data_IF_928413146993
#
_entry.id   IF_928413146993
#
_cell.length_a   1.000
_cell.length_b   1.000
_cell.length_c   1.000
_cell.angle_alpha   90.00
_cell.angle_beta   90.00
_cell.angle_gamma   90.00
#
_symmetry.space_group_name_H-M   'P 1'
#
loop_
_entity.id
_entity.type
_entity.pdbx_description
1 polymer ?
#
# COMPACT_ATOMS: atom_id res chain seq x y z
N UNK A 1 25.13 37.12 -48.81
CA UNK A 1 24.66 37.06 -47.79
C UNK A 1 25.56 35.64 -47.03
N UNK A 2 26.82 35.83 -46.48
CA UNK A 2 26.99 34.63 -45.70
C UNK A 2 26.68 33.91 -44.75
N UNK A 3 25.61 33.48 -44.13
CA UNK A 3 25.00 33.16 -43.51
C UNK A 3 25.82 32.78 -41.92
N UNK A 4 26.76 33.59 -41.13
CA UNK A 4 26.91 33.14 -40.10
C UNK A 4 26.32 32.13 -39.27
N UNK A 5 27.09 30.68 -39.07
CA UNK A 5 26.58 29.40 -38.61
C UNK A 5 27.10 29.70 -37.35
N UNK A 6 25.86 30.43 -36.81
CA UNK A 6 26.66 30.46 -34.47
C UNK A 6 27.22 29.49 -34.19
N UNK A 7 26.45 28.32 -34.32
CA UNK A 7 26.74 27.13 -33.93
C UNK A 7 28.20 26.73 -34.44
N UNK A 8 28.91 26.89 -35.43
CA UNK A 8 30.09 26.80 -35.37
C UNK A 8 31.12 27.52 -34.62
N UNK A 9 30.76 28.57 -35.05
CA UNK A 9 31.54 29.64 -33.85
C UNK A 9 31.71 29.35 -32.70
N UNK A 10 30.90 28.93 -32.06
CA UNK A 10 30.45 28.69 -30.43
C UNK A 10 30.60 27.09 -30.11
N UNK A 11 30.82 26.07 -31.02
CA UNK A 11 31.78 24.96 -30.72
C UNK A 11 32.95 24.25 -31.29
N UNK A 12 33.65 25.22 -31.55
CA UNK A 12 35.32 26.30 -32.34
C UNK A 12 35.61 26.96 -31.76
N UNK A 13 35.09 27.45 -30.77
CA UNK A 13 35.67 28.84 -30.44
C UNK A 13 36.87 28.26 -29.49
N UNK A 14 37.70 29.59 -29.29
CA UNK A 14 38.72 28.77 -28.09
C UNK A 14 38.46 29.16 -26.90
N UNK A 15 38.80 28.00 -26.17
CA UNK A 15 38.25 28.19 -24.39
C UNK A 15 39.46 29.47 -24.26
N UNK A 16 39.32 30.40 -23.74
CA UNK A 16 39.91 31.35 -23.07
C UNK A 16 40.27 31.01 -21.73
N UNK A 17 41.32 30.46 -21.35
CA UNK A 17 41.96 30.16 -19.99
C UNK A 17 42.38 31.88 -19.34
N UNK A 18 41.27 32.41 -18.63
CA UNK A 18 42.06 34.09 -18.25
C UNK A 18 43.23 33.88 -17.41
N UNK A 19 44.18 35.06 -17.95
CA UNK A 19 45.16 35.10 -17.02
C UNK A 19 44.83 35.49 -15.45
N UNK A 20 45.73 33.83 -14.78
CA UNK A 20 45.65 34.48 -13.70
C UNK A 20 44.51 33.95 -12.53
N UNK A 21 43.94 33.30 -12.89
CA UNK A 21 42.62 32.14 -11.67
C UNK A 21 42.54 30.85 -12.07
N UNK A 22 43.45 30.01 -10.80
CA UNK A 22 43.22 28.39 -11.23
C UNK A 22 42.92 27.85 -12.53
N UNK A 23 43.25 26.45 -13.02
CA UNK A 23 43.61 25.53 -14.15
C UNK A 23 42.22 25.57 -14.28
N UNK A 24 40.74 25.67 -13.63
CA UNK A 24 39.54 25.72 -14.47
C UNK A 24 39.45 26.43 -15.24
N UNK A 25 38.66 26.05 -16.59
CA UNK A 25 38.13 27.06 -17.58
C UNK A 25 37.04 27.56 -17.32
N UNK A 26 36.86 28.76 -17.97
CA UNK A 26 36.01 29.60 -17.66
C UNK A 26 34.73 28.81 -18.45
N UNK A 27 33.32 29.39 -17.30
CA UNK A 27 32.01 28.68 -18.29
C UNK A 27 32.00 29.91 -19.34
N UNK A 28 32.09 29.03 -20.89
CA UNK A 28 31.76 29.80 -21.80
C UNK A 28 29.45 30.02 -21.70
N UNK A 29 28.99 31.06 -22.30
CA UNK A 29 27.61 31.18 -22.17
C UNK A 29 26.94 29.99 -22.24
N UNK A 30 27.73 28.95 -23.01
CA UNK A 30 26.79 27.66 -23.86
C UNK A 30 27.20 26.68 -22.72
N UNK A 31 28.13 26.43 -22.01
CA UNK A 31 28.20 25.51 -20.42
C UNK A 31 27.32 26.14 -19.82
N UNK A 32 26.61 27.29 -19.73
CA UNK A 32 26.01 27.81 -18.66
C UNK A 32 24.63 27.16 -19.46
N UNK A 33 24.26 27.04 -20.59
CA UNK A 33 22.89 26.80 -21.55
C UNK A 33 23.14 25.01 -20.76
N UNK A 34 24.31 24.28 -21.47
CA UNK A 34 24.23 23.03 -21.75
C UNK A 34 24.83 21.84 -20.56
N UNK A 35 24.38 20.80 -20.83
CA UNK A 35 25.54 20.04 -19.64
C UNK A 35 23.88 19.54 -18.83
N UNK A 36 24.38 19.15 -17.42
CA UNK A 36 24.21 18.22 -16.16
C UNK A 36 23.59 19.84 -15.75
N UNK A 37 24.28 20.64 -15.63
CA UNK A 37 24.20 21.83 -14.12
C UNK A 37 23.92 22.96 -15.26
N UNK A 38 24.03 22.43 -16.96
CA UNK A 38 23.42 23.95 -17.52
C UNK A 38 21.39 24.29 -17.14
N UNK A 39 21.43 25.51 -17.36
CA UNK A 39 20.28 25.88 -16.65
C UNK A 39 18.75 25.25 -17.22
N UNK A 40 18.74 24.38 -18.48
CA UNK A 40 17.71 23.77 -19.09
C UNK A 40 17.64 22.11 -17.88
N UNK A 41 18.44 21.60 -17.61
CA UNK A 41 18.67 20.26 -17.26
C UNK A 41 18.30 20.77 -15.64
N UNK A 42 19.17 21.75 -14.95
CA UNK A 42 18.93 21.74 -13.41
C UNK A 42 17.65 23.05 -13.17
N UNK A 43 17.59 24.05 -13.83
CA UNK A 43 16.48 24.86 -13.74
C UNK A 43 15.36 24.71 -14.25
N UNK A 44 15.11 24.07 -15.31
CA UNK A 44 13.49 24.28 -15.81
C UNK A 44 12.95 23.01 -15.35
N UNK A 45 14.03 21.85 -16.05
CA UNK A 45 13.48 20.56 -16.31
C UNK A 45 13.63 19.94 -14.65
N UNK A 46 14.24 20.53 -13.71
CA UNK A 46 14.09 20.20 -12.43
C UNK A 46 14.28 21.73 -11.50
N UNK A 47 13.72 21.56 -10.34
CA UNK A 47 13.48 22.78 -9.19
C UNK A 47 13.37 22.62 -7.77
N UNK A 48 13.48 23.36 -6.93
CA UNK A 48 13.14 22.95 -5.93
C UNK A 48 12.29 23.85 -5.63
N UNK A 49 11.62 22.93 -4.76
CA UNK A 49 10.00 23.43 -4.38
C UNK A 49 9.61 23.74 -2.88
N UNK A 50 8.69 24.53 -2.81
CA UNK A 50 8.49 24.42 -1.29
C UNK A 50 7.19 23.75 -0.67
N UNK A 51 6.82 23.51 0.58
CA UNK A 51 5.38 23.32 0.73
C UNK A 51 6.49 21.84 0.51
N UNK A 52 7.66 21.10 0.84
CA UNK A 52 7.95 19.71 0.94
C UNK A 52 9.12 19.76 1.73
N UNK A 53 9.35 18.46 2.33
CA UNK A 53 9.88 18.19 3.19
C UNK A 53 10.42 16.73 3.24
N UNK A 54 11.85 16.11 3.69
CA UNK A 54 11.91 14.59 3.73
C UNK A 54 12.33 14.31 4.70
N UNK A 55 11.31 12.99 5.44
CA UNK A 55 12.00 11.94 6.26
C UNK A 55 12.42 10.85 6.42
N UNK A 56 12.92 10.00 7.19
CA UNK A 56 13.21 8.47 7.12
C UNK A 56 12.00 8.10 7.15
N UNK A 57 11.59 6.34 6.24
CA UNK A 57 10.09 6.10 6.39
C UNK A 57 10.37 4.73 7.07
N UNK A 58 9.46 4.11 8.37
CA UNK A 58 8.97 3.22 8.91
C UNK A 58 8.01 2.41 8.47
N UNK A 59 7.63 1.31 8.88
CA UNK A 59 6.91 0.03 8.58
C UNK A 59 5.54 0.63 9.54
N UNK A 60 4.35 0.95 8.66
CA UNK A 60 2.91 1.60 9.37
C UNK A 60 2.09 0.57 9.26
N UNK A 61 2.15 -0.52 10.10
CA UNK A 61 1.18 -1.95 10.10
C UNK A 61 -0.33 -1.56 10.31
N UNK A 62 -0.39 -0.62 11.39
CA UNK A 62 -1.95 -0.13 11.50
C UNK A 62 -3.18 0.51 10.58
N UNK A 63 -2.13 1.16 9.64
CA UNK A 63 -2.64 2.15 8.87
C UNK A 63 -3.73 1.28 7.22
N UNK A 64 -4.50 1.99 6.50
CA UNK A 64 -5.08 1.95 5.51
C UNK A 64 -4.34 1.73 4.69
N UNK A 65 -3.81 1.19 3.50
CA UNK A 65 -3.00 1.23 1.97
C UNK A 65 -3.09 2.72 1.29
N UNK A 66 -4.38 3.34 1.63
CA UNK A 66 -4.10 4.70 1.30
C UNK A 66 -3.63 5.57 2.13
N UNK A 67 -3.60 5.35 3.69
CA UNK A 67 -2.97 6.64 4.76
C UNK A 67 -1.41 6.36 4.65
N UNK A 68 -0.83 7.44 5.04
CA UNK A 68 0.32 7.37 5.64
C UNK A 68 0.75 8.25 6.87
N UNK A 69 1.41 7.57 7.77
CA UNK A 69 1.63 8.68 9.20
C UNK A 69 2.76 9.80 8.66
N UNK A 70 2.19 10.67 8.80
CA UNK A 70 2.76 12.42 8.67
C UNK A 70 3.24 12.45 10.11
N UNK A 71 4.85 12.32 10.53
CA UNK A 71 5.23 12.87 11.53
C UNK A 71 4.58 14.69 12.15
N UNK A 72 4.36 14.94 13.45
CA UNK A 72 3.76 16.30 13.59
C UNK A 72 4.47 17.44 13.15
N UNK A 73 6.23 17.36 13.34
CA UNK A 73 6.87 18.18 13.52
C UNK A 73 6.74 18.70 11.59
N UNK A 74 6.87 17.53 10.97
CA UNK A 74 6.54 18.01 9.57
C UNK A 74 5.43 18.31 9.14
N UNK A 75 4.45 18.25 10.20
CA UNK A 75 3.03 18.31 9.62
C UNK A 75 2.78 20.13 9.97
N UNK A 76 3.34 20.52 11.06
CA UNK A 76 3.29 21.92 11.28
C UNK A 76 4.04 22.47 10.15
N UNK A 77 5.19 22.48 9.85
CA UNK A 77 5.74 23.07 8.48
C UNK A 77 4.79 23.07 7.42
N UNK A 78 4.32 21.95 7.08
CA UNK A 78 3.81 21.65 5.69
C UNK A 78 2.58 22.80 6.10
N UNK A 79 2.07 22.82 6.73
CA UNK A 79 0.61 22.76 7.13
C UNK A 79 0.48 24.50 7.75
N UNK A 80 1.57 24.84 8.15
CA UNK A 80 1.41 26.39 8.87
C UNK A 80 0.67 27.19 8.12
N UNK A 81 0.32 27.57 6.76
CA UNK A 81 -0.08 29.01 6.42
C UNK A 81 -2.05 28.35 6.77
N UNK A 82 -2.03 27.08 6.42
CA UNK A 82 -3.32 26.17 6.29
C UNK A 82 -3.90 26.27 8.09
N UNK A 83 -3.30 26.08 8.91
CA UNK A 83 -3.30 26.23 10.47
C UNK A 83 -3.83 27.78 11.00
N UNK A 84 -2.90 28.71 10.55
CA UNK A 84 -3.25 30.18 10.74
C UNK A 84 -4.31 30.39 9.89
N UNK A 85 -4.50 30.14 9.02
CA UNK A 85 -6.51 30.49 8.37
C UNK A 85 -7.57 29.81 9.24
N UNK A 86 -7.27 28.46 9.66
CA UNK A 86 -8.15 28.02 10.57
C UNK A 86 -8.31 28.49 11.88
N UNK A 87 -7.37 29.10 12.38
CA UNK A 87 -7.13 29.83 14.03
C UNK A 87 -8.01 30.98 13.27
N UNK A 88 -7.32 32.01 12.66
CA UNK A 88 -7.82 33.10 12.67
C UNK A 88 -9.66 32.98 11.66
N UNK A 89 -9.91 32.14 11.06
CA UNK A 89 -11.28 32.00 11.00
C UNK A 89 -11.54 31.58 12.29
N UNK A 90 -11.56 30.91 13.01
CA UNK A 90 -12.21 30.47 14.24
C UNK A 90 -12.34 31.75 15.01
N UNK A 91 -11.55 32.52 15.22
CA UNK A 91 -11.83 34.06 15.70
C UNK A 91 -10.58 33.72 17.11
N UNK A 92 -9.79 32.36 17.07
CA UNK A 92 -9.06 32.07 18.50
C UNK A 92 -8.03 33.29 18.71
N UNK A 93 -7.39 33.51 17.25
CA UNK A 93 -6.38 34.21 17.30
C UNK A 93 -5.97 35.44 16.36
N UNK A 94 -5.41 36.11 16.52
CA UNK A 94 -5.22 37.35 15.37
C UNK A 94 -3.51 36.74 14.57
N UNK A 95 -3.74 36.75 13.40
CA UNK A 95 -2.80 36.48 12.18
C UNK A 95 -1.07 36.19 12.98
N UNK A 96 -0.53 37.05 13.60
CA UNK A 96 0.59 37.40 14.07
C UNK A 96 0.62 36.66 14.98
N UNK A 97 -0.21 36.72 16.61
CA UNK A 97 -0.33 35.97 17.65
C UNK A 97 -0.87 34.11 16.71
N UNK A 98 -1.14 33.85 15.98
CA UNK A 98 -1.41 32.78 15.25
C UNK A 98 0.21 32.18 15.22
N UNK A 99 0.61 33.14 14.02
CA UNK A 99 1.99 32.74 13.67
C UNK A 99 3.01 32.33 14.74
N UNK A 100 2.93 33.29 15.97
CA UNK A 100 4.05 33.63 17.27
C UNK A 100 3.65 31.71 17.74
N UNK A 101 2.07 31.85 18.01
CA UNK A 101 2.07 30.49 18.02
C UNK A 101 1.98 28.99 17.70
N UNK A 102 2.38 29.15 16.27
CA UNK A 102 2.96 28.03 15.36
C UNK A 102 4.81 27.84 15.71
N UNK A 103 5.02 28.95 15.57
CA UNK A 103 6.63 29.41 15.54
C UNK A 103 6.89 28.26 17.12
N UNK A 104 6.29 29.05 18.25
CA UNK A 104 6.44 28.43 19.38
C UNK A 104 6.09 26.81 20.06
N UNK A 105 5.18 26.32 18.52
CA UNK A 105 4.67 25.21 18.89
C UNK A 105 3.93 25.11 19.78
N UNK A 106 3.29 25.60 20.47
CA UNK A 106 2.40 25.79 21.42
C UNK A 106 1.04 24.73 21.14
N UNK A 107 0.96 24.29 22.74
CA UNK A 107 0.00 23.07 22.19
C UNK A 107 -1.50 23.31 21.85
N UNK A 108 -1.95 24.80 21.64
CA UNK A 108 -3.31 25.08 21.32
C UNK A 108 -3.63 24.87 19.57
N UNK A 109 -2.06 24.83 19.13
CA UNK A 109 -2.43 24.65 17.61
C UNK A 109 -2.58 23.05 16.84
N UNK A 110 -2.15 22.14 18.08
CA UNK A 110 -2.15 20.81 17.21
C UNK A 110 -4.02 20.35 16.93
N UNK A 111 -5.07 20.93 17.69
CA UNK A 111 -5.75 21.02 16.97
C UNK A 111 -6.43 21.70 15.72
N UNK A 112 -5.58 22.40 15.40
CA UNK A 112 -6.31 23.23 13.90
C UNK A 112 -5.02 22.76 12.85
N UNK A 113 -3.58 21.98 13.11
CA UNK A 113 -3.24 21.15 12.30
C UNK A 113 -4.17 19.94 11.53
N UNK A 114 -4.47 19.21 12.58
CA UNK A 114 -5.47 18.14 12.67
C UNK A 114 -6.83 18.33 11.84
N UNK A 115 -6.94 19.42 12.13
CA UNK A 115 -8.26 19.84 10.61
C UNK A 115 -7.94 20.21 9.72
N UNK A 116 -6.59 21.22 9.87
CA UNK A 116 -6.17 21.32 8.17
C UNK A 116 -5.60 20.33 7.70
N UNK A 117 -4.94 19.39 8.07
CA UNK A 117 -4.34 18.09 7.46
C UNK A 117 -5.79 17.00 7.27
N UNK A 118 -6.93 16.76 7.67
CA UNK A 118 -7.83 16.12 7.78
C UNK A 118 -8.47 16.42 6.10
N UNK A 119 -8.05 15.29 5.88
CA UNK A 119 -8.83 15.71 4.07
C UNK A 119 -7.83 16.05 2.65
N UNK A 120 -6.88 16.28 3.62
CA UNK A 120 -5.83 17.15 2.25
C UNK A 120 -5.17 16.16 1.96
N UNK A 121 -4.73 15.50 1.17
CA UNK A 121 -4.01 14.42 0.36
C UNK A 121 -2.49 15.23 0.49
N UNK A 122 -1.49 14.41 0.37
CA UNK A 122 -0.11 14.31 0.62
C UNK A 122 0.49 13.11 -0.69
N UNK A 123 1.67 13.67 -1.36
CA UNK A 123 2.30 13.29 -2.62
C UNK A 123 3.59 12.62 -1.96
N UNK A 124 3.65 11.53 -1.84
CA UNK A 124 5.11 11.05 -1.16
C UNK A 124 5.91 10.61 -2.42
N UNK A 125 7.08 10.27 -2.46
CA UNK A 125 8.39 10.16 -3.03
C UNK A 125 9.56 9.77 -2.26
N UNK A 126 9.80 8.54 -3.37
CA UNK A 126 11.25 7.85 -3.49
C UNK A 126 11.95 8.25 -4.32
N UNK A 127 13.63 9.04 -4.73
CA UNK A 127 14.47 8.77 -5.65
C UNK A 127 15.01 7.64 -5.41
N UNK A 128 15.76 6.98 -6.76
CA UNK A 128 15.54 7.40 -8.12
C UNK A 128 13.71 7.26 -8.66
N UNK A 129 13.31 8.22 -8.72
CA UNK A 129 11.70 7.27 -9.71
C UNK A 129 11.85 7.19 -10.66
N UNK A 130 11.79 5.81 -11.19
CA UNK A 130 11.62 5.21 -12.68
C UNK A 130 10.51 5.17 -13.45
N UNK A 131 9.40 5.08 -12.06
CA UNK A 131 8.16 5.17 -12.64
C UNK A 131 6.68 5.60 -11.85
N UNK A 132 5.62 6.08 -12.37
CA UNK A 132 4.85 6.40 -12.55
C UNK A 132 4.27 6.35 -10.95
N UNK A 133 4.69 4.98 -10.26
CA UNK A 133 4.31 4.43 -8.92
C UNK A 133 5.24 5.16 -7.85
N UNK A 134 6.16 5.45 -8.45
CA UNK A 134 7.77 5.62 -7.36
C UNK A 134 6.94 7.59 -6.98
N UNK A 135 5.62 8.14 -7.09
CA UNK A 135 4.80 9.13 -6.64
C UNK A 135 3.78 8.74 -6.84
N UNK A 136 2.67 8.61 -5.09
CA UNK A 136 1.75 8.42 -5.05
C UNK A 136 0.74 9.53 -3.73
N UNK A 137 -0.25 9.76 -4.31
CA UNK A 137 -0.62 10.58 -2.86
C UNK A 137 -1.23 9.30 -1.78
N UNK A 138 -1.24 9.92 -0.78
CA UNK A 138 -1.60 9.53 0.66
C UNK A 138 -2.75 10.44 1.46
N UNK A 139 -3.67 9.97 2.19
CA UNK A 139 -3.90 10.69 3.07
C UNK A 139 -2.94 10.44 4.08
N UNK A 140 -2.45 11.49 4.60
CA UNK A 140 -2.16 12.10 6.41
C UNK A 140 -2.86 11.92 7.60
N UNK A 141 -2.33 10.79 8.19
CA UNK A 141 -2.71 10.81 9.59
C UNK A 141 -1.62 11.19 10.15
N UNK A 142 -1.87 12.18 11.84
CA UNK A 142 -0.35 12.73 12.38
C UNK A 142 -0.15 11.77 13.19
N UNK A 143 1.25 11.58 13.43
CA UNK A 143 1.57 10.67 14.51
C UNK A 143 3.09 10.89 15.02
N UNK A 144 3.22 10.79 16.32
CA UNK A 144 4.03 11.82 17.53
C UNK A 144 5.39 11.45 17.15
N UNK A 145 5.65 10.90 16.44
CA UNK A 145 7.20 9.58 15.47
C UNK A 145 8.02 11.14 15.21
N UNK A 146 8.93 10.93 13.94
CA UNK A 146 9.52 11.85 13.66
C UNK A 146 9.74 11.25 12.36
N UNK A 147 9.32 10.01 12.33
CA UNK A 147 9.73 8.80 11.05
C UNK A 147 8.70 9.16 10.52
N UNK A 148 8.39 8.91 8.73
CA UNK A 148 7.23 8.42 8.16
C UNK A 148 6.61 7.42 8.20
N UNK A 149 5.35 7.06 8.15
CA UNK A 149 4.94 5.52 8.27
C UNK A 149 4.35 5.25 6.74
N UNK A 150 4.82 4.38 6.41
CA UNK A 150 4.04 3.77 5.23
C UNK A 150 3.66 2.12 5.38
N UNK A 151 3.07 2.29 4.45
CA UNK A 151 2.29 1.11 4.00
C UNK A 151 2.85 -0.27 3.78
N UNK A 152 3.28 -1.16 3.92
CA UNK A 152 4.27 -2.33 3.24
C UNK A 152 3.87 -2.67 2.25
N UNK A 153 2.25 -3.18 1.67
CA UNK A 153 2.25 -3.08 0.37
C UNK A 153 2.64 -1.85 -1.18
N UNK A 154 3.32 -1.08 -0.19
CA UNK A 154 3.02 0.15 -1.41
C UNK A 154 4.85 0.26 -1.51
N UNK A 155 5.70 -0.36 -0.80
CA UNK A 155 7.34 -0.38 -0.33
C UNK A 155 7.32 -1.28 -1.86
N UNK A 156 6.64 -2.05 -2.55
CA UNK A 156 6.93 -2.85 -4.16
C UNK A 156 7.20 -1.65 -5.01
N UNK A 157 5.92 -0.85 -5.05
CA UNK A 157 5.93 0.33 -6.26
C UNK A 157 7.22 1.73 -6.18
N UNK A 158 7.64 1.52 -4.72
CA UNK A 158 8.69 2.64 -4.50
C UNK A 158 9.94 2.02 -4.48
N UNK A 159 9.84 0.84 -4.66
CA UNK A 159 11.43 -0.39 -4.38
C UNK A 159 11.90 0.30 -3.02
N UNK A 160 10.98 0.30 -2.21
CA UNK A 160 11.60 1.07 -0.51
C UNK A 160 11.34 -0.27 0.27
N UNK A 161 12.45 -0.17 0.76
CA UNK A 161 13.03 -0.74 2.16
C UNK A 161 12.87 0.05 3.31
N UNK A 162 13.49 -0.69 4.52
CA UNK A 162 13.39 0.14 6.22
C UNK A 162 14.75 0.35 6.58
N UNK A 163 15.87 0.57 5.86
CA UNK A 163 16.79 0.20 6.47
C UNK A 163 17.66 1.83 6.85
N UNK A 164 16.60 2.59 6.66
CA UNK A 164 17.14 4.03 6.34
C UNK A 164 16.96 4.65 4.88
N UNK A 165 16.35 4.44 4.32
CA UNK A 165 15.30 4.88 3.01
C UNK A 165 14.35 5.98 3.47
N UNK A 166 14.61 7.15 2.56
CA UNK A 166 14.38 8.40 3.20
C UNK A 166 13.19 8.99 2.14
N UNK A 167 12.65 9.43 2.00
CA UNK A 167 10.70 9.96 1.21
C UNK A 167 11.22 10.97 1.29
N UNK A 168 10.60 11.80 0.06
CA UNK A 168 10.10 13.33 0.28
C UNK A 168 8.65 13.13 -0.01
N UNK A 169 7.90 14.28 0.99
CA UNK A 169 6.48 14.58 0.79
C UNK A 169 6.84 15.91 0.25
N UNK A 170 5.45 16.31 -0.65
CA UNK A 170 5.11 17.14 -1.61
C UNK A 170 3.57 17.24 -1.28
N UNK A 171 2.99 18.83 -0.84
CA UNK A 171 1.47 19.15 -0.12
C UNK A 171 0.96 19.86 -1.46
N UNK A 172 0.08 19.84 -1.80
CA UNK A 172 -0.67 20.19 -3.38
C UNK A 172 -1.99 20.75 -2.78
N UNK A 173 -1.09 22.55 -3.40
CA UNK A 173 -2.08 23.80 -2.69
C UNK A 173 -3.32 23.85 -3.41
N UNK A 174 -2.92 24.03 -5.06
CA UNK A 174 -4.39 24.11 -5.63
C UNK A 174 -5.29 23.34 -5.53
N UNK A 175 -6.61 23.32 -5.39
CA UNK A 175 -8.00 22.55 -5.44
C UNK A 175 -7.79 21.54 -6.50
N UNK A 176 -6.95 22.05 -7.72
CA UNK A 176 -6.97 21.22 -8.62
C UNK A 176 -6.16 20.00 -8.65
N UNK A 177 -4.77 20.12 -8.14
CA UNK A 177 -4.16 19.15 -8.06
C UNK A 177 -4.34 18.54 -6.23
N UNK A 178 -5.23 18.81 -5.70
CA UNK A 178 -5.92 18.05 -4.66
C UNK A 178 -6.57 17.39 -5.33
N UNK A 179 -7.52 17.75 -5.98
CA UNK A 179 -7.95 16.05 -7.33
C UNK A 179 -7.63 15.46 -7.71
N UNK A 180 -5.86 16.18 -8.39
CA UNK A 180 -4.97 14.99 -9.61
C UNK A 180 -4.78 14.51 -8.17
N UNK A 181 -4.44 14.43 -6.79
CA UNK A 181 -3.24 14.02 -6.06
C UNK A 181 -4.76 12.81 -5.46
N UNK A 182 -5.84 13.25 -5.43
CA UNK A 182 -6.35 11.92 -5.22
C UNK A 182 -6.59 10.48 -6.23
N UNK A 183 -6.98 11.17 -7.28
CA UNK A 183 -6.67 10.28 -8.30
C UNK A 183 -5.05 9.09 -8.18
N UNK A 184 -4.24 9.71 -7.63
CA UNK A 184 -2.93 9.22 -7.17
C UNK A 184 -2.92 8.19 -6.34
N UNK A 185 -4.13 8.07 -5.42
CA UNK A 185 -4.16 7.30 -4.49
C UNK A 185 -4.09 5.35 -4.72
N UNK A 186 -3.12 4.91 -3.72
CA UNK A 186 -2.89 3.60 -4.02
C UNK A 186 -4.11 2.68 -4.59
N UNK A 187 -5.16 2.75 -3.77
CA UNK A 187 -6.51 2.19 -4.22
C UNK A 187 -6.71 2.46 -5.66
N UNK A 188 -6.48 3.70 -6.63
CA UNK A 188 -6.89 4.09 -8.04
C UNK A 188 -5.29 2.90 -8.66
N UNK A 189 -4.42 2.72 -8.28
CA UNK A 189 -3.05 2.31 -8.31
C UNK A 189 -2.51 0.75 -8.42
N UNK A 190 -3.38 -0.03 -7.84
CA UNK A 190 -3.31 -1.62 -7.72
C UNK A 190 -2.71 -2.70 -9.12
N UNK A 191 -2.90 -1.65 -10.33
CA UNK A 191 -1.99 -2.47 -11.51
C UNK A 191 -0.86 -2.21 -12.01
N UNK A 192 -0.02 -2.47 -13.07
CA UNK A 192 1.29 -2.01 -12.84
C UNK A 192 0.53 -1.95 -14.82
N UNK A 193 1.30 -0.65 -14.81
CA UNK A 193 0.78 0.18 -16.14
C UNK A 193 1.28 -0.16 -17.51
N UNK A 194 2.36 -1.32 -16.98
CA UNK A 194 3.51 -1.90 -17.82
C UNK A 194 3.27 -3.37 -18.20
N UNK A 195 2.89 -4.16 -17.07
CA UNK A 195 2.65 -5.52 -17.25
C UNK A 195 1.12 -5.85 -17.38
N UNK A 196 0.31 -4.76 -16.84
CA UNK A 196 -1.18 -5.49 -15.94
C UNK A 196 -0.91 -6.35 -14.93
N UNK A 197 0.07 -6.55 -14.49
CA UNK A 197 -0.08 -7.27 -13.08
C UNK A 197 -0.07 -6.32 -11.71
N UNK A 198 -0.49 -7.32 -10.82
CA UNK A 198 -0.79 -6.24 -9.47
C UNK A 198 0.36 -5.51 -9.18
N UNK A 199 0.53 -4.58 -9.06
CA UNK A 199 1.51 -3.85 -8.10
C UNK A 199 1.95 -3.52 -7.36
N UNK A 200 1.16 -3.88 -6.17
CA UNK A 200 1.00 -4.10 -5.03
C UNK A 200 0.68 -5.19 -4.02
N UNK A 201 1.27 -6.52 -4.40
CA UNK A 201 1.23 -7.43 -3.83
C UNK A 201 1.95 -7.85 -2.83
N UNK A 202 1.40 -8.67 -1.74
CA UNK A 202 1.56 -9.16 -0.36
C UNK A 202 3.12 -9.93 -0.58
N UNK A 203 3.83 -9.12 0.30
CA UNK A 203 5.60 -9.65 0.34
C UNK A 203 5.60 -10.44 1.69
N UNK A 204 6.89 -10.85 1.97
CA UNK A 204 7.39 -11.58 2.86
C UNK A 204 6.37 -12.43 3.83
N UNK A 205 6.47 -11.36 5.14
CA UNK A 205 5.82 -12.02 5.97
C UNK A 205 4.04 -12.60 5.98
N UNK A 206 3.59 -11.33 4.90
CA UNK A 206 1.75 -11.45 4.80
C UNK A 206 2.12 -13.24 4.29
N UNK A 207 2.85 -13.36 2.71
CA UNK A 207 3.50 -14.50 2.09
C UNK A 207 3.03 -15.28 3.26
N UNK A 208 4.32 -16.02 4.18
CA UNK A 208 4.56 -16.61 5.19
C UNK A 208 3.70 -16.85 5.90
N UNK A 209 2.94 -16.14 7.04
CA UNK A 209 1.86 -16.11 7.29
C UNK A 209 0.35 -16.90 6.52
N UNK A 210 -0.02 -16.43 5.48
CA UNK A 210 -1.04 -16.31 4.65
C UNK A 210 -0.57 -18.61 4.58
N UNK A 211 0.57 -18.75 4.16
CA UNK A 211 0.97 -19.80 3.68
C UNK A 211 1.18 -21.16 4.89
N UNK A 212 1.40 -20.55 6.20
CA UNK A 212 1.46 -20.98 7.37
C UNK A 212 0.03 -21.49 7.98
N UNK A 213 -0.87 -20.21 7.66
CA UNK A 213 -2.66 -20.56 7.76
C UNK A 213 -3.28 -21.79 6.86
N UNK A 214 -2.70 -22.02 5.88
CA UNK A 214 -2.77 -22.58 4.95
C UNK A 214 -2.33 -23.85 4.52
N UNK A 215 -1.18 -23.88 5.52
CA UNK A 215 -0.28 -25.86 5.38
C UNK A 215 -0.70 -26.86 5.02
N UNK A 216 -0.24 -27.62 4.03
CA UNK A 216 -0.45 -29.11 3.97
C UNK A 216 -0.54 -29.75 5.23
N UNK A 217 -1.35 -30.48 5.14
CA UNK A 217 -2.18 -31.69 5.84
C UNK A 217 -0.90 -32.85 5.86
N UNK A 218 -0.31 -33.03 7.32
CA UNK A 218 0.50 -33.98 7.37
C UNK A 218 -0.40 -35.48 6.90
N UNK A 219 -0.28 -36.46 6.22
CA UNK A 219 -1.14 -37.47 5.64
C UNK A 219 -1.79 -38.51 6.69
N UNK A 220 -0.72 -38.01 7.75
CA UNK A 220 -0.81 -39.29 9.11
C UNK A 220 -2.23 -38.75 10.04
N UNK A 221 -2.67 -37.22 9.89
CA UNK A 221 -3.78 -37.00 10.68
C UNK A 221 -5.49 -37.11 9.49
N UNK A 222 -4.68 -37.38 8.52
CA UNK A 222 -6.95 -37.97 7.83
C UNK A 222 -6.53 -38.87 8.20
N UNK A 223 -6.20 -39.84 9.05
CA UNK A 223 -6.45 -41.34 9.02
C UNK A 223 -7.66 -41.35 9.90
N UNK A 224 -7.99 -40.41 11.15
CA UNK A 224 -8.64 -40.42 12.21
C UNK A 224 -8.83 -38.81 12.04
N UNK A 225 -10.01 -38.42 11.56
CA UNK A 225 -10.21 -36.51 11.34
C UNK A 225 -11.48 -36.97 13.08
N UNK A 226 -11.08 -36.09 13.90
CA UNK A 226 -11.55 -36.84 15.13
C UNK A 226 -12.78 -35.74 15.15
N UNK A 227 -12.90 -34.72 14.17
CA UNK A 227 -14.12 -33.37 14.99
C UNK A 227 -15.07 -33.29 13.37
N UNK A 228 -16.20 -33.34 14.31
CA UNK A 228 -17.52 -32.95 12.91
C UNK A 228 -18.12 -31.62 13.79
N UNK A 229 -18.17 -30.39 12.61
CA UNK A 229 -18.27 -29.01 13.75
C UNK A 229 -19.58 -28.61 12.96
N UNK A 230 -20.74 -28.64 12.99
CA UNK A 230 -22.20 -28.06 12.35
C UNK A 230 -21.63 -26.64 11.34
N UNK A 231 -20.84 -25.74 11.85
CA UNK A 231 -20.62 -24.12 11.32
C UNK A 231 -19.15 -23.87 11.58
N UNK A 232 -18.84 -23.17 10.43
CA UNK A 232 -17.57 -22.71 10.74
C UNK A 232 -17.31 -21.37 11.92
N UNK A 233 -18.02 -21.09 12.47
CA UNK A 233 -18.26 -20.09 13.55
C UNK A 233 -17.67 -20.98 14.67
N UNK A 234 -18.20 -22.21 14.92
CA UNK A 234 -18.13 -23.36 16.15
C UNK A 234 -16.99 -23.73 16.08
N UNK A 235 -16.45 -23.49 15.00
CA UNK A 235 -14.86 -24.44 14.96
C UNK A 235 -13.38 -23.20 15.40
N UNK A 236 -14.42 -21.76 15.04
CA UNK A 236 -13.75 -20.87 15.17
C UNK A 236 -13.79 -20.55 16.80
N UNK A 237 -14.71 -20.69 17.54
CA UNK A 237 -15.51 -20.40 18.88
C UNK A 237 -14.35 -21.66 19.69
N UNK A 238 -13.97 -22.81 19.07
CA UNK A 238 -13.18 -24.21 19.67
C UNK A 238 -11.66 -23.66 19.47
N UNK A 239 -11.26 -23.05 18.47
CA UNK A 239 -9.67 -22.63 18.08
C UNK A 239 -9.21 -21.57 19.62
N UNK A 240 -10.36 -20.46 19.56
CA UNK A 240 -10.21 -19.36 20.73
C UNK A 240 -9.81 -20.00 22.15
N UNK A 241 -11.05 -21.21 22.22
CA UNK A 241 -10.96 -21.80 23.46
C UNK A 241 -9.96 -23.01 23.78
N UNK A 242 -9.42 -22.68 22.89
CA UNK A 242 -7.71 -23.13 22.31
C UNK A 242 -8.17 -25.12 22.65
N UNK A 243 -9.52 -25.63 22.44
CA UNK A 243 -9.51 -26.72 22.28
C UNK A 243 -8.90 -27.70 20.70
N UNK A 244 -8.96 -26.46 19.66
CA UNK A 244 -8.46 -27.19 18.79
C UNK A 244 -6.84 -26.31 17.98
N UNK A 245 -6.04 -26.80 18.02
CA UNK A 245 -4.75 -26.35 17.06
C UNK A 245 -5.32 -26.07 15.40
N UNK A 246 -4.27 -24.88 14.61
CA UNK A 246 -4.40 -23.91 13.77
C UNK A 246 -4.73 -24.66 12.59
N UNK A 247 -4.01 -26.11 12.27
CA UNK A 247 -3.52 -27.00 11.81
C UNK A 247 -4.54 -28.76 12.32
N UNK A 248 -5.13 -28.79 13.28
CA UNK A 248 -6.14 -29.53 13.48
C UNK A 248 -7.11 -29.85 12.21
N UNK A 249 -7.06 -31.04 11.70
CA UNK A 249 -8.57 -31.50 10.79
C UNK A 249 -9.64 -31.48 11.26
N UNK A 250 -10.37 -30.62 10.61
CA UNK A 250 -11.91 -30.80 10.98
C UNK A 250 -12.84 -31.00 9.78
N UNK A 251 -13.88 -31.74 9.85
CA UNK A 251 -15.10 -31.53 9.02
C UNK A 251 -15.93 -30.24 9.08
N UNK A 252 -16.37 -29.63 8.64
CA UNK A 252 -17.43 -28.44 8.64
C UNK A 252 -18.59 -28.65 7.42
N UNK A 253 -19.99 -28.58 7.94
CA UNK A 253 -20.89 -28.59 7.46
C UNK A 253 -20.98 -27.39 6.71
N UNK A 254 -21.20 -27.07 5.42
CA UNK A 254 -21.79 -26.33 4.48
C UNK A 254 -22.68 -26.32 3.47
N UNK A 255 -23.92 -24.96 3.98
CA UNK A 255 -25.39 -25.31 3.58
C UNK A 255 -24.94 -24.63 2.18
N UNK A 256 -25.49 -25.17 1.33
CA UNK A 256 -25.43 -25.05 -0.12
C UNK A 256 -26.33 -24.11 -0.49
N UNK A 257 -25.91 -22.36 -0.43
CA UNK A 257 -26.42 -21.45 -1.02
C UNK A 257 -26.68 -21.22 -2.33
N UNK A 258 -28.04 -20.98 -3.17
CA UNK A 258 -28.23 -20.83 -4.78
C UNK A 258 -27.69 -20.09 -5.35
N UNK A 259 -26.72 -19.28 -4.84
CA UNK A 259 -25.89 -17.68 -5.66
C UNK A 259 -24.30 -17.98 -5.31
N UNK A 260 -23.77 -18.77 -5.84
CA UNK A 260 -22.46 -19.15 -6.73
C UNK A 260 -21.48 -20.60 -6.99
N UNK A 261 -21.81 -20.61 -8.52
CA UNK A 261 -21.21 -21.75 -8.64
C UNK A 261 -19.75 -21.64 -8.09
N UNK A 262 -19.28 -21.99 -6.84
CA UNK A 262 -17.87 -22.07 -6.57
C UNK A 262 -17.48 -23.38 -7.01
N UNK A 263 -17.30 -23.76 -8.27
CA UNK A 263 -15.94 -24.79 -8.77
C UNK A 263 -16.14 -25.82 -8.54
N UNK A 264 -17.45 -26.02 -8.24
CA UNK A 264 -18.37 -27.51 -8.31
C UNK A 264 -18.14 -28.23 -9.23
N UNK A 265 -18.74 -27.98 -10.04
CA UNK A 265 -18.96 -28.19 -11.77
C UNK A 265 -17.30 -28.54 -11.83
N UNK A 266 -15.96 -27.83 -12.04
CA UNK A 266 -15.00 -27.87 -12.77
C UNK A 266 -14.07 -28.74 -11.15
N UNK A 267 -14.51 -28.91 -9.77
CA UNK A 267 -13.98 -29.99 -9.25
C UNK A 267 -14.62 -31.29 -9.42
N UNK A 268 -15.87 -31.34 -10.30
CA UNK A 268 -16.61 -32.78 -10.90
C UNK A 268 -16.52 -32.70 -12.25
N UNK A 269 -15.78 -31.79 -13.02
CA UNK A 269 -15.51 -31.94 -14.05
C UNK A 269 -14.28 -32.38 -15.22
N UNK A 270 -13.01 -32.71 -13.83
CA UNK A 270 -11.52 -33.02 -14.01
C UNK A 270 -12.22 -34.76 -14.24
N UNK A 271 -11.44 -35.49 -15.48
CA UNK A 271 -11.90 -36.68 -15.62
C UNK A 271 -10.94 -37.77 -15.05
N UNK A 272 -9.57 -36.71 -14.96
CA UNK A 272 -8.21 -37.88 -14.31
C UNK A 272 -7.78 -37.71 -12.65
N UNK A 273 -9.14 -36.68 -12.27
CA UNK A 273 -9.29 -37.41 -10.68
C UNK A 273 -10.36 -37.53 -9.97
N UNK A 274 -10.86 -38.69 -10.69
CA UNK A 274 -12.49 -39.49 -10.12
C UNK A 274 -11.65 -40.74 -9.38
N UNK A 275 -11.39 -40.13 -8.53
CA UNK A 275 -11.20 -41.32 -7.08
C UNK A 275 -12.42 -40.90 -5.79
N UNK A 276 -13.39 -40.78 -6.37
CA UNK A 276 -15.00 -40.63 -5.54
C UNK A 276 -15.04 -42.28 -4.65
N UNK A 277 -14.55 -42.67 -3.89
CA UNK A 277 -14.72 -44.00 -3.49
C UNK A 277 -16.30 -43.74 -2.85
N UNK A 278 -17.43 -44.95 -3.16
CA UNK A 278 -18.46 -44.99 -2.40
C UNK A 278 -17.90 -45.66 -1.15
N UNK A 279 -18.42 -45.39 0.19
CA UNK A 279 -18.38 -46.15 0.97
C UNK A 279 -20.08 -46.22 1.52
N UNK A 280 -20.50 -47.26 1.78
CA UNK A 280 -21.50 -47.20 2.37
C UNK A 280 -21.42 -47.77 3.93
N UNK A 281 -22.51 -47.07 4.71
CA UNK A 281 -23.11 -47.43 5.77
C UNK A 281 -24.19 -47.42 6.43
N UNK A 282 -24.35 -48.55 6.67
CA UNK A 282 -25.92 -49.11 6.51
C UNK A 282 -26.39 -48.40 5.56
N UNK A 283 -27.75 -47.69 5.14
CA UNK A 283 -28.74 -47.19 4.02
C UNK A 283 -28.38 -46.16 3.64
N UNK A 284 -27.40 -45.85 3.76
CA UNK A 284 -26.16 -44.39 3.21
C UNK A 284 -25.21 -44.56 2.27
N UNK A 285 -25.16 -44.08 1.39
CA UNK A 285 -24.40 -43.89 0.97
C UNK A 285 -23.42 -42.07 0.35
N UNK A 286 -22.11 -42.69 0.96
CA UNK A 286 -21.32 -41.43 0.93
C UNK A 286 -20.31 -41.59 0.24
N UNK A 287 -20.18 -40.39 -0.69
CA UNK A 287 -18.95 -39.99 -1.81
C UNK A 287 -17.92 -39.06 -1.39
N UNK A 288 -17.18 -39.91 -1.21
CA UNK A 288 -15.64 -39.65 -0.76
C UNK A 288 -14.61 -38.58 -1.76
N UNK A 289 -14.75 -37.54 -1.81
CA UNK A 289 -13.39 -36.65 -2.11
C UNK A 289 -12.77 -36.58 -0.91
N UNK A 290 -10.67 -36.72 -1.55
CA UNK A 290 -10.30 -36.36 -0.40
C UNK A 290 -10.35 -34.89 0.51
N UNK A 291 -11.56 -33.85 -0.20
CA UNK A 291 -11.76 -32.67 0.64
C UNK A 291 -12.84 -32.25 0.55
N UNK A 292 -13.91 -33.18 0.44
CA UNK A 292 -15.62 -32.96 0.41
C UNK A 292 -15.97 -34.08 0.53
N UNK A 293 -17.22 -33.77 1.39
CA UNK A 293 -18.16 -35.30 1.56
C UNK A 293 -19.65 -34.83 1.13
N UNK A 294 -20.47 -35.75 0.42
CA UNK A 294 -22.13 -35.50 0.32
C UNK A 294 -23.00 -36.59 0.77
N UNK A 295 -23.52 -36.45 1.31
CA UNK A 295 -24.84 -37.64 1.64
C UNK A 295 -26.23 -37.09 0.69
N UNK A 296 -25.98 -37.93 0.47
CA UNK A 296 -27.49 -37.94 -0.61
C UNK A 296 -28.99 -37.88 -0.22
N UNK A 297 -28.94 -38.00 0.91
CA UNK A 297 -30.46 -38.15 1.87
C UNK A 297 -30.65 -36.56 2.37
N UNK A 298 -30.31 -35.92 2.65
CA UNK A 298 -29.85 -34.34 3.33
C UNK A 298 -29.07 -33.66 2.68
N UNK A 299 -29.53 -32.70 1.92
CA UNK A 299 -28.76 -31.80 1.15
C UNK A 299 -27.73 -30.98 1.89
N UNK A 300 -26.81 -31.80 2.45
CA UNK A 300 -25.50 -31.53 3.84
C UNK A 300 -24.69 -31.59 2.69
N UNK A 301 -23.23 -30.62 2.55
CA UNK A 301 -22.07 -30.97 2.26
C UNK A 301 -21.39 -30.64 3.00
N UNK A 302 -20.12 -31.81 3.30
CA UNK A 302 -19.00 -31.49 4.40
C UNK A 302 -18.09 -31.22 3.60
N UNK A 303 -17.00 -30.04 4.37
CA UNK A 303 -15.87 -29.77 3.76
C UNK A 303 -14.70 -29.78 4.78
N UNK A 304 -14.12 -30.66 4.09
CA UNK A 304 -12.55 -30.81 4.91
C UNK A 304 -11.47 -29.78 5.16
N UNK A 305 -11.51 -29.02 6.48
CA UNK A 305 -10.18 -27.74 6.18
C UNK A 305 -10.02 -28.22 7.29
N UNK A 306 -9.07 -26.49 8.43
CA UNK A 306 -8.47 -26.61 9.04
C UNK A 306 -9.00 -25.23 9.61
N UNK A 307 -8.80 -24.85 10.97
CA UNK A 307 -9.15 -23.17 11.44
C UNK A 307 -8.57 -22.59 11.17
N UNK A 308 -7.00 -22.61 10.56
CA UNK A 308 -6.25 -21.78 9.41
C UNK A 308 -7.03 -21.36 8.20
N UNK A 309 -7.82 -22.26 7.44
CA UNK A 309 -7.82 -21.73 6.21
C UNK A 309 -9.67 -21.30 6.38
N UNK A 310 -10.06 -21.43 7.48
CA UNK A 310 -11.35 -20.89 7.96
C UNK A 310 -11.08 -19.14 8.24
N UNK A 311 -9.80 -19.18 9.18
CA UNK A 311 -9.65 -17.95 9.96
C UNK A 311 -8.73 -16.90 8.52
N UNK A 312 -8.39 -17.70 7.43
CA UNK A 312 -7.84 -16.47 6.18
C UNK A 312 -9.25 -16.44 5.10
N UNK A 313 -9.93 -17.29 4.92
CA UNK A 313 -11.07 -16.96 4.35
C UNK A 313 -12.10 -16.34 4.76
N UNK A 314 -12.56 -16.04 6.22
CA UNK A 314 -13.64 -14.91 6.86
C UNK A 314 -12.92 -13.59 6.60
N UNK A 315 -11.34 -13.66 6.78
CA UNK A 315 -10.77 -12.30 6.85
C UNK A 315 -10.87 -11.79 5.32
N UNK A 316 -11.16 -12.22 4.06
CA UNK A 316 -11.25 -11.98 2.72
C UNK A 316 -13.04 -11.64 2.90
N UNK A 317 -14.05 -12.66 3.30
CA UNK A 317 -15.31 -12.02 3.90
C UNK A 317 -15.75 -10.80 4.20
N UNK A 318 -15.04 -10.46 5.23
CA UNK A 318 -14.97 -9.29 6.26
C UNK A 318 -14.41 -7.82 5.34
N UNK A 319 -13.78 -8.02 4.08
CA UNK A 319 -13.25 -7.11 3.68
C UNK A 319 -14.09 -6.57 2.62
N UNK A 320 -14.62 -7.89 1.79
CA UNK A 320 -16.22 -7.47 0.79
C UNK A 320 -16.77 -7.03 1.13
N UNK A 321 -17.43 -7.36 2.38
CA UNK A 321 -18.76 -6.62 3.74
C UNK A 321 -18.42 -4.72 3.44
N UNK A 322 -17.08 -4.31 3.97
CA UNK A 322 -16.65 -3.53 4.44
C UNK A 322 -16.36 -2.37 3.22
N UNK A 323 -16.45 -2.78 1.75
CA UNK A 323 -16.47 -2.55 0.84
C UNK A 323 -17.58 -1.76 -0.14
N UNK A 324 -18.47 -2.86 0.50
CA UNK A 324 -20.32 -2.21 -0.02
C UNK A 324 -20.84 -1.11 0.78
N UNK A 325 -20.47 -0.88 1.83
CA UNK A 325 -20.63 -0.07 2.94
C UNK A 325 -20.10 1.39 2.65
#
# INVERSE_FOLDING_TARGET
>A
MQSINLYKMVSEGPHYTGRNIGENPLKSLTDMLVGKTGRFRQNLLGKRVDYSARSVIVVGPPMSHFECGLPRDLAIILFEFFAVHVMVQGKIANYLSAMDNIEARHPTVWPHISKAVMGHPVLLNRAPTLHRLNIQAFLPQLVNEQALYLHPLVCTGYNADFDGDQMAVHLPLALEAQYEALNLLPVHNFWSPSTGELALPPSQDIVLGSIYLTDKIPRRQLKNPSLFSLSFSEVLTAYYNSKITLHTFVWVRFKKTSASEIGLSTLLADPGRSNFKKLQFGSQILYSHPLVRFKENSNSLYLATTPGRILLNRAFELTSDAITT
#
